data_IF_693012814534
#
_entry.id   IF_693012814534
#
_cell.length_a   1.000
_cell.length_b   1.000
_cell.length_c   1.000
_cell.angle_alpha   90.00
_cell.angle_beta   90.00
_cell.angle_gamma   90.00
#
_symmetry.space_group_name_H-M   'P 1'
#
loop_
_entity.id
_entity.type
_entity.pdbx_description
1 polymer ?
#
# COMPACT_ATOMS: atom_id res chain seq x y z
N UNK A 1 -13.19 -4.64 9.20
CA UNK A 1 -14.28 -4.01 9.39
C UNK A 1 -13.92 -3.49 7.92
N UNK A 2 -12.87 -2.77 7.38
CA UNK A 2 -12.65 -2.34 6.03
C UNK A 2 -12.21 -3.57 4.90
N UNK A 3 -12.75 -3.04 4.02
CA UNK A 3 -12.22 -4.21 3.40
C UNK A 3 -11.09 -3.70 1.78
N UNK A 4 -10.32 -4.57 1.26
CA UNK A 4 -9.35 -4.56 0.21
C UNK A 4 -9.76 -3.05 -0.47
N UNK A 5 -10.75 -2.87 -1.22
CA UNK A 5 -11.47 -2.01 -1.57
C UNK A 5 -11.33 -0.78 -1.06
N UNK A 6 -12.11 -0.54 0.20
CA UNK A 6 -11.82 0.90 0.80
C UNK A 6 -10.42 1.26 1.02
N UNK A 7 -9.52 0.62 1.76
CA UNK A 7 -7.85 0.70 1.18
C UNK A 7 -7.64 1.22 0.14
N UNK A 8 -7.96 0.51 -0.76
CA UNK A 8 -7.30 1.10 -2.03
C UNK A 8 -8.27 2.40 -2.95
N UNK A 9 -9.63 2.61 -2.82
CA UNK A 9 -9.90 3.83 -2.42
C UNK A 9 -9.49 4.75 -1.78
N UNK A 10 -9.36 5.00 -0.29
CA UNK A 10 -8.52 5.81 0.55
C UNK A 10 -7.53 6.67 -0.10
N UNK A 11 -6.45 5.34 -0.74
CA UNK A 11 -5.55 6.22 -1.00
C UNK A 11 -5.78 6.38 -2.26
N UNK A 12 -6.67 6.37 -3.42
CA UNK A 12 -6.93 6.98 -4.33
C UNK A 12 -7.44 8.58 -4.15
N UNK A 13 -8.26 8.47 -3.27
CA UNK A 13 -8.63 9.78 -2.55
C UNK A 13 -7.87 10.68 -2.16
N UNK A 14 -6.56 10.36 -1.28
CA UNK A 14 -5.56 11.06 -1.08
C UNK A 14 -4.56 11.35 -2.09
N UNK A 15 -4.66 10.65 -3.10
CA UNK A 15 -3.52 11.11 -4.24
C UNK A 15 -4.33 11.81 -5.24
N UNK A 16 -5.36 12.14 -5.53
CA UNK A 16 -6.12 12.68 -6.63
C UNK A 16 -6.06 14.25 -6.12
N UNK A 17 -5.96 14.88 -5.17
CA UNK A 17 -6.07 16.42 -5.15
C UNK A 17 -4.29 17.07 -5.85
N UNK A 18 -3.54 16.16 -5.83
CA UNK A 18 -2.06 16.52 -5.97
C UNK A 18 -1.93 16.04 -7.95
N UNK A 19 -3.00 15.63 -8.31
CA UNK A 19 -3.02 15.40 -9.83
C UNK A 19 -2.95 14.04 -9.84
N UNK A 20 -2.66 13.06 -9.15
CA UNK A 20 -1.93 11.30 -9.47
C UNK A 20 -2.81 10.46 -9.49
N UNK A 21 -2.93 9.85 -10.00
CA UNK A 21 -3.34 8.69 -10.62
C UNK A 21 -2.70 7.10 -10.44
N UNK A 22 -3.34 6.46 -9.78
CA UNK A 22 -2.50 4.88 -9.58
C UNK A 22 -3.44 4.02 -10.33
N UNK A 23 -2.99 3.56 -11.15
CA UNK A 23 -3.62 2.02 -11.73
C UNK A 23 -3.21 0.78 -11.01
N UNK A 24 -4.60 -0.45 -10.82
CA UNK A 24 -3.80 -1.45 -10.54
C UNK A 24 -4.20 -1.55 -9.39
N UNK A 25 -3.09 -2.21 -8.39
CA UNK A 25 -3.10 -3.01 -6.89
C UNK A 25 -2.45 -1.65 -6.39
N UNK A 26 -2.49 -1.33 -4.81
CA UNK A 26 -2.21 -0.34 -4.05
C UNK A 26 -0.85 -1.63 -3.16
N UNK A 27 -0.92 -2.61 -2.92
CA UNK A 27 -0.52 -3.57 -2.48
C UNK A 27 -1.37 -5.22 -2.48
N UNK A 28 -0.67 -5.81 -1.58
CA UNK A 28 -1.22 -7.43 -1.66
C UNK A 28 -0.58 -7.61 0.31
N UNK A 29 -1.49 -9.27 0.09
CA UNK A 29 -1.17 -9.70 1.07
C UNK A 29 0.33 -10.70 1.21
N UNK A 30 1.02 -10.47 2.23
CA UNK A 30 2.39 -11.49 2.61
C UNK A 30 2.43 -12.15 3.49
N UNK A 31 2.87 -13.40 3.55
CA UNK A 31 3.41 -14.12 4.83
C UNK A 31 4.56 -15.05 4.33
N UNK A 32 4.35 -16.64 3.85
CA UNK A 32 5.35 -17.07 3.71
C UNK A 32 5.99 -17.19 2.07
N UNK A 33 4.69 -16.59 1.39
CA UNK A 33 5.40 -16.39 0.03
C UNK A 33 5.10 -14.45 -0.60
N UNK A 34 5.50 -14.19 -1.30
CA UNK A 34 5.24 -12.73 -1.13
C UNK A 34 3.86 -12.43 -2.31
N UNK A 35 3.08 -13.35 -2.36
CA UNK A 35 1.73 -13.01 -2.80
C UNK A 35 0.93 -14.32 -2.21
N UNK A 36 0.56 -14.14 -0.88
CA UNK A 36 0.08 -14.63 0.41
C UNK A 36 -1.80 -14.40 0.62
N UNK A 37 -2.42 -14.11 0.08
CA UNK A 37 -3.79 -13.91 0.35
C UNK A 37 -4.46 -12.66 -0.91
N UNK A 38 -5.11 -11.41 -0.25
CA UNK A 38 -5.98 -10.61 -1.17
C UNK A 38 -4.92 -9.74 -1.54
N UNK A 39 -5.36 -9.24 -2.28
CA UNK A 39 -4.92 -7.67 -2.90
C UNK A 39 -5.43 -6.69 -2.80
N UNK A 40 -4.65 -5.49 -2.31
CA UNK A 40 -5.28 -4.28 -1.74
C UNK A 40 -6.01 -3.40 -3.83
N UNK A 41 -6.53 -3.44 -4.06
CA UNK A 41 -7.90 -3.03 -5.32
C UNK A 41 -9.22 -2.37 -5.22
N UNK A 42 -9.50 -1.77 -6.15
CA UNK A 42 -10.57 -1.44 -5.97
C UNK A 42 -12.05 -2.29 -5.72
N UNK A 43 -11.44 -3.36 -6.43
CA UNK A 43 -12.29 -4.29 -7.02
C UNK A 43 -12.41 -5.73 -6.36
N UNK A 44 -11.76 -5.65 -5.10
CA UNK A 44 -11.09 -6.36 -4.09
C UNK A 44 -12.40 -6.38 -2.68
N UNK A 45 -13.22 -6.75 -2.16
CA UNK A 45 -14.44 -6.76 -1.08
C UNK A 45 -14.05 -7.89 -0.22
N UNK A 46 -13.09 -8.12 0.02
CA UNK A 46 -12.24 -9.49 1.22
C UNK A 46 -11.90 -8.09 2.01
N UNK A 47 -12.89 -8.90 3.35
CA UNK A 47 -12.80 -7.73 4.52
C UNK A 47 -11.51 -8.10 5.02
N UNK A 48 -11.17 -6.97 5.75
CA UNK A 48 -9.37 -6.70 6.26
C UNK A 48 -10.01 -6.91 8.23
N UNK A 49 -9.30 -8.29 8.42
CA UNK A 49 -8.66 -8.62 9.96
C UNK A 49 -7.80 -8.32 10.35
N UNK A 50 -7.59 -8.53 11.98
CA UNK A 50 -6.30 -7.99 12.59
C UNK A 50 -5.53 -9.39 12.40
N UNK A 51 -4.05 -9.10 12.20
CA UNK A 51 -3.40 -9.72 11.66
C UNK A 51 -2.85 -10.57 10.11
N UNK A 52 -3.91 -10.00 9.52
CA UNK A 52 -3.84 -10.08 8.65
C UNK A 52 -1.98 -9.23 8.44
N UNK A 53 -1.24 -9.33 7.20
CA UNK A 53 -0.29 -8.54 7.20
C UNK A 53 0.17 -8.32 4.66
N UNK A 54 0.15 -6.81 5.03
CA UNK A 54 -0.18 -6.29 3.43
C UNK A 54 1.44 -5.75 3.49
N UNK A 55 1.89 -5.69 1.95
CA UNK A 55 2.86 -5.06 1.48
C UNK A 55 2.42 -4.21 0.49
N UNK A 56 2.30 -2.70 1.18
CA UNK A 56 2.24 -1.70 0.71
C UNK A 56 3.43 -1.03 -0.86
N UNK A 57 2.98 -1.17 -1.58
CA UNK A 57 3.70 -0.47 -2.81
C UNK A 57 2.59 0.21 -3.36
N UNK A 58 3.61 1.53 -3.35
CA UNK A 58 2.91 2.62 -4.58
C UNK A 58 4.28 2.91 -5.29
N UNK A 59 4.26 3.13 -6.37
CA UNK A 59 5.30 3.93 -7.08
C UNK A 59 4.19 4.85 -8.43
N UNK A 60 5.13 6.03 -8.83
CA UNK A 60 4.83 7.00 -9.13
C UNK A 60 6.13 7.14 -10.55
N UNK A 61 5.22 7.26 -11.60
CA UNK A 61 6.69 7.73 -12.99
C UNK A 61 6.21 8.71 -13.05
N UNK A 62 7.32 9.99 -13.15
CA UNK A 62 6.95 11.17 -13.65
C UNK A 62 8.46 11.50 -14.50
N UNK A 63 8.27 12.19 -15.62
CA UNK A 63 9.34 12.23 -16.61
C UNK A 63 10.54 11.82 -16.78
N UNK A 64 10.42 10.64 -16.49
CA UNK A 64 11.84 9.28 -16.43
C UNK A 64 12.16 9.31 -14.42
N UNK A 65 11.39 9.65 -13.93
CA UNK A 65 11.98 9.38 -12.52
C UNK A 65 11.02 8.69 -11.99
N UNK A 66 11.19 7.38 -11.02
CA UNK A 66 10.36 6.70 -10.37
C UNK A 66 10.29 7.18 -8.57
N UNK A 67 9.23 7.33 -8.31
CA UNK A 67 9.07 8.12 -7.14
C UNK A 67 8.59 6.58 -6.31
N UNK A 68 9.13 5.92 -5.15
CA UNK A 68 8.11 5.10 -4.60
C UNK A 68 8.21 4.71 -3.29
N UNK A 69 7.30 4.69 -2.57
CA UNK A 69 6.95 4.06 -1.01
C UNK A 69 6.47 3.31 -1.09
N UNK A 70 6.99 2.05 -0.37
CA UNK A 70 7.04 0.77 0.37
C UNK A 70 6.92 0.81 1.63
N UNK A 71 6.26 -0.46 2.43
CA UNK A 71 6.25 -0.46 3.64
C UNK A 71 5.77 -1.98 3.89
N UNK A 72 5.90 -2.89 5.05
CA UNK A 72 4.74 -4.04 5.28
C UNK A 72 4.28 -3.14 6.52
N UNK A 73 2.67 -3.98 6.66
CA UNK A 73 1.50 -3.74 7.22
C UNK A 73 1.30 -4.25 8.10
N UNK A 74 1.27 -4.70 9.05
CA UNK A 74 0.34 -5.80 9.80
C UNK A 74 -1.22 -5.00 10.52
N UNK A 75 -2.37 -5.70 10.38
CA UNK A 75 -3.18 -5.08 10.68
C UNK A 75 -3.54 -5.28 12.34
N UNK A 76 -3.75 -4.30 13.17
CA UNK A 76 -3.82 -4.46 14.56
C UNK A 76 -5.56 -4.77 14.69
N UNK A 77 -6.15 -5.25 16.23
CA UNK A 77 -7.54 -4.98 16.58
C UNK A 77 -8.07 -3.84 16.12
N UNK A 78 -6.99 -2.48 16.32
CA UNK A 78 -7.86 -1.33 16.17
C UNK A 78 -7.47 -0.33 15.00
N UNK A 79 -6.16 -0.94 14.66
CA UNK A 79 -5.58 -0.10 13.24
C UNK A 79 -4.51 -0.88 12.70
N UNK A 80 -3.45 0.11 12.46
CA UNK A 80 -2.01 -0.73 11.74
C UNK A 80 -1.09 -0.26 12.03
N UNK A 81 0.50 -1.52 12.18
CA UNK A 81 1.44 -1.11 12.55
C UNK A 81 2.58 -1.37 11.66
N UNK A 82 3.10 -0.83 11.17
CA UNK A 82 4.18 -0.31 10.14
C UNK A 82 5.61 -1.67 10.43
N UNK A 83 6.21 -2.54 9.80
CA UNK A 83 6.99 -3.37 10.12
C UNK A 83 8.62 -2.75 9.86
N UNK A 84 8.49 -1.18 8.99
CA UNK A 84 9.40 -1.00 9.16
C UNK A 84 9.01 0.76 9.81
N UNK A 85 10.89 1.06 10.57
CA UNK A 85 10.88 2.55 11.53
C UNK A 85 11.83 3.04 10.44
N UNK A 86 11.83 2.68 9.39
CA UNK A 86 12.50 3.85 8.59
C UNK A 86 11.78 5.02 8.04
N UNK A 87 13.14 6.28 8.17
CA UNK A 87 11.68 7.51 7.51
C UNK A 87 11.72 7.74 6.71
N UNK A 88 9.97 8.09 6.36
CA UNK A 88 9.42 8.23 4.98
C UNK A 88 9.99 9.66 4.64
N UNK A 89 10.90 10.05 4.22
CA UNK A 89 11.63 11.38 3.83
C UNK A 89 11.83 10.99 2.38
N UNK A 90 12.00 11.80 1.02
CA UNK A 90 12.47 11.46 0.27
C UNK A 90 13.90 11.67 0.07
N UNK A 91 14.35 10.36 -0.24
CA UNK A 91 15.71 9.90 -0.65
C UNK A 91 16.21 9.91 -2.22
N UNK A 92 17.07 9.98 -2.75
CA UNK A 92 17.82 9.62 -3.89
C UNK A 92 19.00 8.78 -3.44
N UNK A 93 19.12 7.23 -4.48
CA UNK A 93 20.09 6.93 -4.40
C UNK A 93 21.26 7.20 -5.00
N UNK A 94 22.26 7.72 -3.84
CA UNK A 94 23.73 7.93 -4.40
C UNK A 94 23.92 7.35 -5.93
N UNK A 95 24.63 8.29 -6.77
CA UNK A 95 24.54 8.11 -8.52
C UNK A 95 26.42 6.71 -8.41
#
# INVERSE_FOLDING_TARGET
GATCADVARAFQAAIRPYGLTKEGRIGYSVGLDFLDGPSLTTSNDTEIVANMTFHFQSNFVERSEIYMVSDTVRVTENGAELMSAFPRTLFERPA
#
